data_IF_651255687435
#
_entry.id   IF_651255687435
#
_cell.length_a   1.000
_cell.length_b   1.000
_cell.length_c   1.000
_cell.angle_alpha   90.00
_cell.angle_beta   90.00
_cell.angle_gamma   90.00
#
_symmetry.space_group_name_H-M   'P 1'
#
loop_
_entity.id
_entity.type
_entity.pdbx_description
1 polymer ?
#
# COMPACT_ATOMS: atom_id res chain seq x y z
N UNK A 1 6.06 -9.12 4.33
CA UNK A 1 6.64 -7.55 3.69
C UNK A 1 5.54 -7.57 3.19
N UNK A 2 4.64 -6.06 3.60
CA UNK A 2 3.11 -5.28 2.96
C UNK A 2 3.54 -4.67 1.57
N UNK A 3 2.66 -5.05 0.81
CA UNK A 3 3.38 -4.06 -0.80
C UNK A 3 2.34 -3.16 -0.48
N UNK A 4 3.48 -1.66 -1.87
CA UNK A 4 2.77 -0.31 -1.44
C UNK A 4 3.39 0.02 0.33
N UNK A 5 3.59 -0.35 1.49
CA UNK A 5 3.70 0.00 2.61
C UNK A 5 5.73 0.54 2.74
N UNK A 6 6.10 1.68 3.03
CA UNK A 6 7.54 1.82 3.28
C UNK A 6 7.17 2.80 4.66
N UNK A 7 7.68 2.18 6.05
CA UNK A 7 7.91 2.69 7.01
C UNK A 7 9.03 3.54 7.21
N UNK A 8 9.50 4.46 7.41
CA UNK A 8 11.04 4.81 7.14
C UNK A 8 11.49 5.52 8.57
N UNK A 9 11.08 4.04 9.87
CA UNK A 9 11.46 4.25 11.04
C UNK A 9 11.45 3.25 11.81
N UNK A 10 11.44 1.99 11.37
CA UNK A 10 11.34 0.59 11.65
C UNK A 10 10.06 0.37 12.61
N UNK A 11 8.79 1.27 12.87
CA UNK A 11 7.86 1.26 13.19
C UNK A 11 6.76 0.37 12.85
N UNK A 12 6.45 -0.53 13.35
CA UNK A 12 5.16 -1.30 12.92
C UNK A 12 4.24 -0.64 12.40
N UNK A 13 3.45 -1.27 10.87
CA UNK A 13 2.88 -1.26 10.72
C UNK A 13 1.55 -1.01 11.59
N UNK A 14 0.14 -0.24 11.30
CA UNK A 14 -1.17 -0.56 12.06
C UNK A 14 -1.83 -1.33 10.80
N UNK A 15 -2.43 -1.85 11.48
CA UNK A 15 -4.06 -2.12 11.26
C UNK A 15 -4.36 -1.58 9.41
N UNK A 16 -4.64 -0.32 10.08
CA UNK A 16 -5.17 0.27 9.03
C UNK A 16 -3.92 0.31 7.66
N UNK A 17 -3.14 1.17 7.98
CA UNK A 17 -1.92 0.80 6.91
C UNK A 17 -1.63 -0.70 6.44
N UNK A 18 -1.87 -1.74 6.86
CA UNK A 18 -1.84 -2.74 6.23
C UNK A 18 -3.03 -2.85 5.25
N UNK A 19 -4.26 -2.40 5.40
CA UNK A 19 -5.58 -2.78 5.35
C UNK A 19 -5.51 -1.74 3.74
N UNK A 20 -5.07 -0.90 4.06
CA UNK A 20 -4.76 0.17 2.73
C UNK A 20 -4.26 -0.20 1.68
N UNK A 21 -2.91 -0.65 2.37
CA UNK A 21 -1.99 -1.55 1.48
C UNK A 21 -2.72 -2.81 0.68
N UNK A 22 -2.97 -4.01 0.89
CA UNK A 22 -3.73 -4.93 0.43
C UNK A 22 -4.55 -4.03 -0.25
N UNK A 23 -5.50 -3.12 -0.22
CA UNK A 23 -6.48 -2.54 -1.30
C UNK A 23 -6.04 -2.05 -2.03
N UNK A 24 -4.59 -1.86 -1.96
CA UNK A 24 -3.71 -1.12 -3.52
C UNK A 24 -3.44 -2.33 -3.89
N UNK A 25 -2.81 -3.35 -3.48
CA UNK A 25 -2.47 -4.02 -4.13
C UNK A 25 -4.16 -5.18 -4.74
N UNK A 26 -5.22 -5.32 -4.16
CA UNK A 26 -6.17 -5.63 -4.78
C UNK A 26 -6.57 -4.65 -6.09
N UNK A 27 -6.50 -4.22 -5.63
CA UNK A 27 -6.70 -2.86 -7.11
C UNK A 27 -5.69 -2.90 -8.34
N UNK A 28 -4.37 -3.33 -7.85
CA UNK A 28 -3.79 -3.91 -9.09
C UNK A 28 -4.12 -5.17 -10.03
N UNK A 29 -4.29 -6.11 -9.10
CA UNK A 29 -5.24 -7.28 -9.70
C UNK A 29 -5.91 -6.97 -10.52
N UNK A 30 -7.29 -6.20 -10.12
CA UNK A 30 -8.57 -6.37 -10.52
C UNK A 30 -8.42 -4.71 -11.62
N UNK A 31 -7.76 -4.18 -11.85
CA UNK A 31 -7.49 -2.67 -12.74
C UNK A 31 -6.35 -2.68 -13.57
N UNK A 32 -6.29 -3.49 -14.54
CA UNK A 32 -4.81 -3.51 -15.60
C UNK A 32 -4.51 -2.39 -15.81
N UNK A 33 -5.17 -0.96 -16.23
CA UNK A 33 -5.18 -0.19 -16.47
C UNK A 33 -4.11 0.87 -15.17
N UNK A 34 -4.71 0.80 -14.41
CA UNK A 34 -3.88 1.70 -12.97
C UNK A 34 -2.94 0.73 -12.32
N UNK A 35 -2.80 -0.92 -12.89
CA UNK A 35 -1.41 -1.50 -12.43
C UNK A 35 0.17 -0.47 -12.31
N UNK A 36 0.22 -0.52 -13.55
CA UNK A 36 1.55 0.83 -13.81
C UNK A 36 1.63 1.61 -12.71
N UNK A 37 0.46 2.63 -12.38
CA UNK A 37 0.70 3.60 -11.66
C UNK A 37 0.73 3.22 -9.98
N UNK A 38 -0.19 2.49 -9.72
CA UNK A 38 0.00 1.66 -8.37
C UNK A 38 1.09 1.06 -8.24
N UNK A 39 1.81 0.46 -8.51
CA UNK A 39 3.38 0.03 -8.54
C UNK A 39 4.64 0.39 -7.83
N UNK A 40 4.05 1.74 -8.48
CA UNK A 40 5.44 3.38 -7.88
C UNK A 40 4.75 3.65 -7.07
N UNK A 41 3.47 3.50 -6.20
CA UNK A 41 2.57 3.85 -5.25
C UNK A 41 3.30 3.48 -3.78
N UNK A 42 4.21 4.13 -3.24
CA UNK A 42 4.70 3.52 -1.84
C UNK A 42 3.63 4.65 -0.48
N UNK A 43 3.35 3.94 0.65
CA UNK A 43 2.75 4.55 1.28
C UNK A 43 3.43 4.71 2.48
N UNK A 44 3.34 5.77 3.31
CA UNK A 44 4.58 6.19 4.43
C UNK A 44 3.93 5.86 5.56
N UNK A 45 2.62 6.20 5.66
CA UNK A 45 1.54 6.28 6.76
C UNK A 45 0.23 6.94 6.57
N UNK A 46 -0.66 6.35 6.78
CA UNK A 46 -2.31 6.50 6.93
C UNK A 46 -3.40 7.16 8.05
N UNK A 47 -4.01 7.83 7.65
CA UNK A 47 -4.49 8.99 8.88
C UNK A 47 -6.08 8.78 8.32
N UNK A 48 -6.86 8.51 9.29
CA UNK A 48 -8.44 8.55 9.35
C UNK A 48 -8.54 10.07 9.29
#
# INVERSE_FOLDING_TARGET
>A
MAPHLQKSNGAAPSQLELNVAQSLTDLEKNSPDLRKDLRAVAISAVKE
#
